data_IF_283726024761
#
_entry.id   IF_283726024761
#
_cell.length_a   1.000
_cell.length_b   1.000
_cell.length_c   1.000
_cell.angle_alpha   90.00
_cell.angle_beta   90.00
_cell.angle_gamma   90.00
#
_symmetry.space_group_name_H-M   'P 1'
#
loop_
_entity.id
_entity.type
_entity.pdbx_description
1 polymer ?
#
# COMPACT_ATOMS: atom_id res chain seq x y z
N UNK A 1 -8.96 14.23 -9.37
CA UNK A 1 -8.07 14.50 -7.63
C UNK A 1 -7.95 12.51 -7.82
N UNK A 2 -6.67 12.29 -7.08
CA UNK A 2 -6.56 10.31 -6.87
C UNK A 2 -6.03 10.79 -5.42
N UNK A 3 -6.70 9.86 -5.07
CA UNK A 3 -6.47 9.27 -3.49
C UNK A 3 -5.05 8.66 -3.25
N UNK A 4 -4.18 8.62 -2.48
CA UNK A 4 -3.33 7.59 -2.22
C UNK A 4 -2.76 7.70 -1.10
N UNK A 5 -1.66 6.61 -0.14
CA UNK A 5 -1.07 6.43 1.03
C UNK A 5 0.30 7.45 0.25
N UNK A 6 0.11 8.54 1.57
CA UNK A 6 1.85 9.25 1.88
C UNK A 6 2.79 8.05 3.31
N UNK A 7 3.55 8.18 2.90
CA UNK A 7 4.54 7.43 3.83
C UNK A 7 6.18 8.22 4.00
N UNK A 8 5.87 8.43 5.59
CA UNK A 8 7.47 9.00 5.94
C UNK A 8 8.12 8.02 6.26
N UNK A 9 9.37 7.51 5.57
CA UNK A 9 9.73 6.21 6.25
C UNK A 9 11.61 7.36 7.55
N UNK A 10 11.04 8.39 7.52
CA UNK A 10 11.94 8.74 8.70
C UNK A 10 11.24 8.63 9.98
N UNK A 11 9.72 8.45 9.88
CA UNK A 11 9.22 8.43 11.41
C UNK A 11 9.10 6.66 11.45
N UNK A 12 8.56 5.81 10.34
CA UNK A 12 8.39 4.52 10.64
C UNK A 12 9.09 3.75 11.10
N UNK A 13 8.71 3.55 12.23
CA UNK A 13 9.71 2.35 14.06
C UNK A 13 9.43 0.89 13.42
N UNK A 14 8.86 0.42 12.16
CA UNK A 14 8.15 -0.95 11.85
C UNK A 14 7.65 -1.86 12.79
N UNK A 15 6.90 -0.84 14.16
CA UNK A 15 5.69 -1.48 15.22
C UNK A 15 4.79 -2.33 14.79
N UNK A 16 4.63 -2.38 13.56
CA UNK A 16 3.46 -3.12 12.46
C UNK A 16 1.94 -2.91 13.21
N UNK A 17 2.03 -2.11 14.12
CA UNK A 17 0.45 -1.39 14.69
C UNK A 17 -0.61 -1.17 13.25
N UNK A 18 -0.18 -0.66 12.59
CA UNK A 18 -1.10 -0.71 10.73
C UNK A 18 -1.26 -2.20 10.45
N UNK A 19 -0.67 -3.59 10.66
CA UNK A 19 -0.69 -4.45 9.77
C UNK A 19 -2.17 -4.90 11.07
N UNK A 20 -1.84 -4.96 12.29
CA UNK A 20 -2.63 -5.78 13.22
C UNK A 20 -4.23 -4.51 12.70
N UNK A 21 -4.03 -3.61 13.09
CA UNK A 21 -5.43 -2.62 12.85
C UNK A 21 -6.27 -2.84 11.63
N UNK A 22 -5.38 -3.18 10.21
CA UNK A 22 -5.91 -3.36 8.75
C UNK A 22 -6.46 -5.00 9.20
N UNK A 23 -6.00 -5.65 9.78
CA UNK A 23 -6.98 -7.12 9.98
C UNK A 23 -7.80 -7.07 10.85
N UNK A 24 -7.58 -6.09 11.87
CA UNK A 24 -9.18 -5.41 12.68
C UNK A 24 -10.30 -5.35 11.99
N UNK A 25 -9.88 -4.37 10.98
CA UNK A 25 -10.99 -3.64 10.22
C UNK A 25 -11.31 -4.68 9.39
N UNK A 26 -10.57 -5.62 8.56
CA UNK A 26 -10.76 -6.58 6.89
C UNK A 26 -11.90 -7.62 7.27
N UNK A 27 -11.42 -8.38 8.89
CA UNK A 27 -11.89 -9.23 9.45
C UNK A 27 -10.35 -10.72 9.38
N UNK A 28 -10.94 -11.84 9.64
CA UNK A 28 -10.11 -12.96 9.83
C UNK A 28 -8.98 -13.15 8.54
N UNK A 29 -8.06 -13.84 8.99
CA UNK A 29 -7.07 -14.10 7.31
C UNK A 29 -5.83 -13.22 7.30
N UNK A 30 -5.55 -12.95 6.50
CA UNK A 30 -3.70 -12.09 7.03
C UNK A 30 -3.96 -10.36 6.89
N UNK A 31 -3.52 -9.63 7.12
CA UNK A 31 -3.25 -8.50 7.24
C UNK A 31 -2.59 -7.94 5.67
N UNK A 32 -3.70 -7.24 5.23
CA UNK A 32 -3.69 -6.51 3.60
C UNK A 32 -2.72 -5.59 3.81
N UNK A 33 -2.37 -5.26 4.29
CA UNK A 33 -0.50 -4.37 4.54
C UNK A 33 0.23 -5.03 5.47
N UNK A 34 1.07 -4.70 5.10
CA UNK A 34 2.16 -5.29 5.51
C UNK A 34 3.55 -4.34 5.96
N UNK A 35 4.11 -4.74 6.87
CA UNK A 35 5.76 -3.97 7.31
C UNK A 35 6.86 -5.08 6.83
N UNK A 36 7.69 -4.00 6.03
CA UNK A 36 9.33 -4.76 5.53
C UNK A 36 9.88 -4.19 5.96
N UNK A 37 11.04 -4.67 6.86
CA UNK A 37 12.61 -4.16 7.14
C UNK A 37 13.09 -4.09 5.35
N UNK A 38 13.63 -3.25 5.12
CA UNK A 38 14.35 -2.75 4.21
C UNK A 38 16.36 -1.91 4.46
N UNK A 39 17.34 -2.64 3.95
CA UNK A 39 19.12 -2.34 3.99
C UNK A 39 19.31 -2.25 2.31
N UNK A 40 19.92 -0.90 2.03
CA UNK A 40 20.13 -0.52 1.28
C UNK A 40 20.92 1.09 1.03
N UNK A 41 21.60 1.10 -0.30
CA UNK A 41 21.99 2.36 -0.57
C UNK A 41 20.70 3.19 -1.08
N UNK A 42 20.28 4.58 -0.12
CA UNK A 42 19.46 5.48 -0.39
C UNK A 42 20.42 6.56 -0.70
N UNK A 43 20.17 7.57 -2.00
CA UNK A 43 21.13 8.84 -2.05
C UNK A 43 22.60 8.46 -1.99
N UNK A 44 23.25 7.29 -2.14
CA UNK A 44 24.37 7.43 -2.15
C UNK A 44 24.96 6.42 -0.92
N UNK A 45 24.14 6.34 0.27
CA UNK A 45 24.60 5.68 1.60
C UNK A 45 23.30 4.69 1.92
N UNK A 46 24.24 3.77 2.85
CA UNK A 46 23.62 3.10 3.58
C UNK A 46 22.36 3.15 4.48
N UNK A 47 21.39 2.82 4.43
CA UNK A 47 20.38 3.12 5.49
C UNK A 47 19.76 2.06 5.93
N UNK A 48 19.13 1.67 6.60
CA UNK A 48 18.20 0.85 6.91
C UNK A 48 16.51 1.38 7.16
N UNK A 49 15.29 0.48 7.28
CA UNK A 49 13.85 1.43 7.00
C UNK A 49 13.00 0.19 6.92
N UNK A 50 11.52 0.61 7.21
CA UNK A 50 10.56 -0.08 7.69
C UNK A 50 9.97 0.86 6.06
N UNK A 51 9.34 -0.16 5.27
CA UNK A 51 8.37 0.17 3.72
C UNK A 51 6.91 -0.45 4.98
N UNK A 52 6.17 0.24 5.17
CA UNK A 52 4.66 -0.20 4.90
C UNK A 52 3.57 -0.55 3.69
N UNK A 53 3.89 -1.75 3.15
CA UNK A 53 3.34 -1.96 1.92
C UNK A 53 1.58 -2.17 1.74
N UNK A 54 0.86 -1.96 1.05
CA UNK A 54 -0.57 -2.22 0.58
C UNK A 54 -0.60 -1.99 -1.04
N UNK A 55 -2.13 -2.04 -1.20
CA UNK A 55 -2.34 -1.76 -2.67
C UNK A 55 -2.23 -0.34 -2.92
N UNK A 56 -1.34 -0.24 -4.11
CA UNK A 56 -0.98 1.54 -4.36
C UNK A 56 -1.90 1.74 -4.81
N UNK A 57 -3.28 1.67 -5.85
CA UNK A 57 -4.01 2.02 -6.32
C UNK A 57 -4.10 3.01 -7.31
N UNK A 58 -2.97 1.82 -8.47
CA UNK A 58 -2.57 2.09 -9.08
C UNK A 58 -3.21 3.33 -10.08
N UNK A 59 -2.38 4.23 -11.46
CA UNK A 59 -3.18 4.83 -12.42
C UNK A 59 -3.59 3.84 -13.61
N UNK A 60 -2.64 2.95 -13.97
CA UNK A 60 -2.50 1.80 -15.27
C UNK A 60 -1.93 0.30 -14.35
N UNK A 61 -3.70 0.06 -13.70
CA UNK A 61 -3.31 -0.92 -12.61
C UNK A 61 -3.42 -2.46 -13.52
N UNK A 62 -2.31 -3.43 -13.20
CA UNK A 62 -2.03 -4.68 -13.66
C UNK A 62 -3.08 -5.70 -13.26
N UNK A 63 -3.68 -5.22 -12.16
CA UNK A 63 -4.75 -6.35 -12.14
C UNK A 63 -5.99 -5.75 -12.66
N UNK A 64 -6.09 -4.91 -13.09
CA UNK A 64 -7.60 -4.56 -14.32
C UNK A 64 -7.21 -5.32 -15.36
N UNK A 65 -6.56 -5.15 -16.38
CA UNK A 65 -5.44 -5.76 -17.35
C UNK A 65 -5.54 -6.84 -17.76
N UNK A 66 -5.56 -7.60 -16.42
CA UNK A 66 -5.49 -9.11 -16.84
C UNK A 66 -6.67 -10.24 -16.08
N UNK A 67 -7.22 -9.35 -15.31
CA UNK A 67 -8.60 -9.88 -14.77
C UNK A 67 -9.54 -10.46 -15.60
N UNK A 68 -10.10 -11.85 -16.06
CA UNK A 68 -11.33 -11.98 -16.83
C UNK A 68 -12.70 -11.50 -16.45
N UNK A 69 -12.56 -12.38 -15.29
CA UNK A 69 -13.55 -12.05 -14.66
C UNK A 69 -14.28 -10.22 -14.44
N UNK A 70 -13.61 -9.69 -14.86
CA UNK A 70 -13.88 -8.07 -14.68
C UNK A 70 -13.86 -7.54 -13.09
N UNK A 71 -13.57 -8.36 -12.57
CA UNK A 71 -13.68 -8.45 -11.26
C UNK A 71 -13.00 -6.97 -9.96
N UNK A 72 -12.72 -6.14 -10.95
CA UNK A 72 -11.95 -4.85 -10.76
C UNK A 72 -12.36 -3.51 -11.02
N UNK A 73 -12.72 -2.55 -10.40
CA UNK A 73 -13.55 -1.74 -10.59
C UNK A 73 -12.71 -0.07 -10.05
N UNK A 74 -12.80 0.86 -10.73
CA UNK A 74 -11.61 2.20 -10.47
C UNK A 74 -12.65 3.45 -10.27
N UNK A 75 -12.60 3.77 -9.31
CA UNK A 75 -13.65 5.26 -8.84
C UNK A 75 -13.31 6.49 -9.69
N UNK A 76 -14.09 7.39 -9.26
CA UNK A 76 -13.82 8.66 -9.67
C UNK A 76 -11.89 9.13 -9.05
N UNK A 77 -12.08 8.82 -7.90
CA UNK A 77 -10.90 9.49 -6.76
C UNK A 77 -9.62 8.86 -7.28
N UNK A 78 -9.66 7.36 -8.14
CA UNK A 78 -8.93 6.53 -8.09
C UNK A 78 -8.96 5.25 -7.86
N UNK A 79 -9.45 5.30 -6.62
CA UNK A 79 -9.33 3.60 -5.70
C UNK A 79 -9.78 2.65 -6.40
N UNK A 80 -8.74 1.55 -6.76
CA UNK A 80 -8.96 0.18 -7.34
C UNK A 80 -9.76 -0.51 -6.05
N UNK A 81 -10.68 -0.65 -6.91
CA UNK A 81 -11.85 -1.85 -6.00
C UNK A 81 -11.74 -3.23 -6.53
N UNK A 82 -11.85 -4.05 -5.64
CA UNK A 82 -11.90 -5.81 -5.85
C UNK A 82 -13.49 -6.05 -5.70
N UNK A 83 -14.20 -7.01 -6.44
CA UNK A 83 -15.58 -6.97 -6.18
C UNK A 83 -15.46 -8.85 -5.83
N UNK A 84 -15.49 -9.44 -4.69
CA UNK A 84 -15.33 -10.97 -4.25
C UNK A 84 -16.51 -11.59 -5.42
N UNK A 85 -17.64 -10.59 -5.33
CA UNK A 85 -18.77 -11.67 -6.42
C UNK A 85 -18.49 -12.01 -7.59
N UNK A 86 -17.67 -11.37 -8.13
CA UNK A 86 -17.30 -11.63 -9.33
C UNK A 86 -15.87 -12.40 -9.73
N UNK A 87 -15.40 -12.55 -8.51
CA UNK A 87 -13.39 -13.22 -8.28
C UNK A 87 -13.76 -14.55 -8.76
N UNK A 88 -13.42 -15.62 -9.70
CA UNK A 88 -13.21 -16.83 -9.89
C UNK A 88 -11.57 -17.46 -9.46
N UNK A 89 -10.68 -16.57 -8.57
CA UNK A 89 -10.14 -17.15 -7.82
C UNK A 89 -8.80 -17.64 -8.71
N UNK A 90 -8.71 -17.40 -9.91
CA UNK A 90 -7.62 -17.84 -10.82
C UNK A 90 -6.29 -17.04 -10.74
N UNK A 91 -6.14 -16.19 -9.64
CA UNK A 91 -4.87 -15.88 -9.49
C UNK A 91 -3.81 -14.69 -10.42
N UNK A 92 -4.26 -14.40 -11.21
CA UNK A 92 -3.98 -13.57 -12.30
C UNK A 92 -3.29 -12.17 -12.29
N UNK A 93 -4.32 -11.83 -11.14
CA UNK A 93 -3.74 -11.03 -10.73
C UNK A 93 -2.97 -10.70 -9.74
N UNK A 94 -2.77 -11.63 -8.73
CA UNK A 94 -1.45 -11.99 -7.74
C UNK A 94 -0.35 -11.72 -8.52
N UNK A 95 -0.21 -12.82 -9.62
CA UNK A 95 1.00 -12.83 -10.36
C UNK A 95 1.42 -11.57 -11.05
N UNK A 96 0.54 -10.46 -11.58
CA UNK A 96 0.84 -9.98 -12.38
C UNK A 96 1.00 -8.39 -11.64
N UNK A 97 0.43 -8.15 -10.17
CA UNK A 97 0.74 -6.55 -9.44
C UNK A 97 2.35 -6.74 -8.89
N UNK A 98 3.16 -5.82 -9.30
CA UNK A 98 4.77 -5.67 -9.09
C UNK A 98 4.70 -5.33 -7.81
N UNK A 99 3.63 -5.04 -6.65
CA UNK A 99 3.97 -5.03 -5.51
C UNK A 99 3.18 -5.91 -4.47
N UNK A 100 2.81 -7.02 -5.03
CA UNK A 100 2.50 -8.31 -4.24
C UNK A 100 0.96 -7.97 -3.08
N UNK A 101 0.12 -7.31 -3.81
CA UNK A 101 -0.60 -6.57 -3.34
C UNK A 101 -2.30 -7.23 -2.97
N UNK A 102 -2.52 -7.48 -4.39
CA UNK A 102 -3.76 -8.77 -4.25
C UNK A 102 -3.10 -10.26 -3.47
N UNK A 103 -3.65 -11.08 -2.99
CA UNK A 103 -3.15 -11.95 -2.64
C UNK A 103 -4.53 -12.86 -2.45
N UNK A 104 -4.25 -14.26 -2.60
CA UNK A 104 -5.40 -15.09 -2.60
C UNK A 104 -5.30 -15.47 -1.07
N UNK A 105 -6.89 -15.89 -0.75
CA UNK A 105 -7.14 -16.21 0.23
C UNK A 105 -7.90 -17.63 0.10
N UNK A 106 -7.05 -18.61 1.35
CA UNK A 106 -7.49 -20.14 0.86
C UNK A 106 -8.49 -20.19 1.20
N UNK A 107 -9.17 -19.26 1.90
CA UNK A 107 -10.26 -19.82 3.12
C UNK A 107 -11.17 -19.36 2.38
N UNK A 108 -11.87 -18.63 1.46
CA UNK A 108 -12.57 -18.20 0.71
C UNK A 108 -12.62 -18.60 -1.32
N UNK A 109 -11.42 -19.26 -1.06
CA UNK A 109 -11.55 -19.37 -2.55
C UNK A 109 -10.74 -18.38 -3.68
N UNK A 110 -11.11 -17.03 -3.13
CA UNK A 110 -10.83 -15.77 -3.90
C UNK A 110 -9.82 -15.04 -3.74
N UNK A 111 -9.15 -13.88 -4.82
CA UNK A 111 -8.47 -12.66 -3.77
C UNK A 111 -8.90 -11.58 -3.25
N UNK A 112 -7.93 -10.97 -2.49
CA UNK A 112 -8.43 -10.44 -1.96
C UNK A 112 -6.84 -8.92 -1.82
N UNK A 113 -7.76 -7.75 -1.63
CA UNK A 113 -6.55 -6.63 -1.57
C UNK A 113 -6.87 -5.43 -1.09
N UNK A 114 -6.25 -4.84 -0.39
CA UNK A 114 -6.17 -3.40 0.19
C UNK A 114 -7.24 -2.63 -0.83
N UNK A 115 -8.37 -1.88 -0.03
CA UNK A 115 -9.43 -0.94 -0.55
C UNK A 115 -9.02 0.64 -0.11
N UNK A 116 -8.01 0.72 0.62
CA UNK A 116 -8.17 2.04 0.95
C UNK A 116 -8.77 2.70 2.03
N UNK A 117 -9.62 1.22 2.34
CA UNK A 117 -10.76 1.53 3.56
C UNK A 117 -11.76 2.41 3.13
N UNK A 118 -12.24 1.96 1.83
CA UNK A 118 -12.88 3.01 1.24
C UNK A 118 -14.07 3.14 1.67
N UNK A 119 -15.20 2.09 2.58
CA UNK A 119 -15.84 2.54 3.83
C UNK A 119 -15.81 3.63 4.68
N UNK A 120 -14.24 3.39 5.32
CA UNK A 120 -13.69 4.53 6.39
C UNK A 120 -13.92 6.17 5.53
N UNK A 121 -13.50 6.51 4.31
CA UNK A 121 -12.99 7.12 3.62
C UNK A 121 -14.85 8.15 3.24
N UNK A 122 -15.29 7.15 3.04
CA UNK A 122 -16.58 7.68 2.25
C UNK A 122 -17.45 8.62 3.61
N UNK A 123 -17.27 7.86 5.21
CA UNK A 123 -18.00 8.14 6.07
C UNK A 123 -17.07 9.24 7.15
N UNK A 124 -15.72 9.59 6.35
CA UNK A 124 -15.43 11.12 7.18
C UNK A 124 -14.23 10.41 7.89
N UNK A 125 -13.75 9.31 7.78
CA UNK A 125 -13.16 8.76 8.79
C UNK A 125 -11.36 7.98 8.17
N UNK A 126 -10.21 8.34 8.85
CA UNK A 126 -8.95 8.00 8.01
C UNK A 126 -8.92 6.12 8.12
N UNK A 127 -8.56 5.73 7.11
CA UNK A 127 -8.07 4.28 6.96
C UNK A 127 -7.90 3.38 8.44
N UNK A 128 -8.13 2.69 8.78
CA UNK A 128 -7.64 2.11 10.55
C UNK A 128 -6.17 1.81 10.30
N UNK A 129 -5.45 1.85 9.45
CA UNK A 129 -3.99 1.61 9.53
C UNK A 129 -3.49 3.02 9.44
N UNK A 130 -4.04 3.87 9.26
CA UNK A 130 -3.52 5.18 9.19
C UNK A 130 -3.48 6.06 10.73
N UNK A 131 -5.08 5.57 10.98
CA UNK A 131 -5.62 5.61 12.35
C UNK A 131 -4.39 5.25 13.46
N UNK A 132 -4.47 4.14 13.17
CA UNK A 132 -3.33 3.42 14.35
C UNK A 132 -1.73 3.92 14.04
N UNK A 133 -0.95 4.66 13.18
CA UNK A 133 -0.02 4.42 13.13
C UNK A 133 0.74 5.71 14.23
N UNK A 134 1.61 5.44 15.67
CA UNK A 134 1.76 5.88 16.80
C UNK A 134 2.83 7.21 16.10
N UNK A 135 3.21 6.68 15.62
CA UNK A 135 4.50 8.08 14.80
C UNK A 135 4.07 9.06 13.78
N UNK A 136 2.69 8.67 13.30
CA UNK A 136 2.12 9.17 12.16
C UNK A 136 2.76 9.12 11.03
N UNK A 137 3.41 8.32 10.61
CA UNK A 137 3.94 7.83 9.61
C UNK A 137 3.44 7.85 8.16
N UNK A 138 2.09 7.04 8.23
CA UNK A 138 1.62 6.94 6.99
C UNK A 138 0.16 8.05 7.38
N UNK A 139 -0.09 8.25 6.14
CA UNK A 139 -1.38 9.47 6.09
C UNK A 139 -1.87 8.99 4.72
N UNK A 140 -2.99 9.31 4.43
CA UNK A 140 -4.07 9.74 3.18
C UNK A 140 -3.46 10.70 2.12
N UNK A 141 -3.58 10.91 1.30
CA UNK A 141 -2.87 12.28 0.78
C UNK A 141 -3.71 12.43 -0.76
N UNK A 142 -4.54 13.45 -1.04
CA UNK A 142 -5.08 13.89 -2.39
C UNK A 142 -4.42 14.53 -3.32
N UNK A 143 -3.88 13.77 -5.02
CA UNK A 143 -2.83 14.02 -5.89
C UNK A 143 -3.82 14.81 -6.55
N UNK A 144 -3.84 16.08 -6.13
CA UNK A 144 -3.95 17.21 -7.10
C UNK A 144 -3.25 16.98 -8.67
N UNK A 145 -3.38 17.77 -9.61
CA UNK A 145 -2.66 18.15 -10.84
C UNK A 145 -1.68 18.87 -10.65
N UNK A 146 -0.82 18.73 -10.58
CA UNK A 146 0.57 19.92 -10.10
C UNK A 146 1.29 20.22 -8.56
N UNK A 147 0.72 19.14 -7.88
CA UNK A 147 1.27 19.06 -6.39
C UNK A 147 1.82 17.81 -5.98
N UNK A 148 2.98 17.30 -6.67
CA UNK A 148 3.57 15.67 -5.89
C UNK A 148 4.54 16.26 -4.97
N UNK A 149 3.58 15.90 -4.13
CA UNK A 149 4.10 15.71 -2.77
C UNK A 149 4.69 14.52 -2.72
N UNK A 150 6.61 14.34 -2.31
CA UNK A 150 7.25 13.21 -2.06
C UNK A 150 7.48 12.31 -2.80
N UNK A 151 8.52 11.72 -2.85
CA UNK A 151 9.49 10.64 -3.91
C UNK A 151 8.44 9.62 -4.47
N UNK A 152 8.64 9.13 -5.64
CA UNK A 152 7.89 8.10 -5.51
C UNK A 152 8.16 6.87 -5.43
N UNK A 153 9.70 6.26 -5.26
CA UNK A 153 10.00 5.23 -5.45
C UNK A 153 11.17 5.72 -4.20
N UNK A 154 11.72 4.41 -3.81
CA UNK A 154 13.25 3.93 -3.02
C UNK A 154 13.42 2.77 -3.28
N UNK A 155 14.41 2.15 -3.00
CA UNK A 155 15.03 0.92 -2.92
C UNK A 155 14.40 -0.22 -2.25
N UNK A 156 14.04 -0.77 -3.12
CA UNK A 156 13.19 -2.49 -1.81
C UNK A 156 11.47 -2.15 -3.05
N UNK A 157 11.13 -0.97 -3.35
CA UNK A 157 9.88 -1.07 -4.15
C UNK A 157 10.42 -1.51 -5.49
N UNK A 158 9.06 -1.82 -6.06
CA UNK A 158 9.29 -2.37 -7.54
C UNK A 158 9.08 -1.06 -8.75
N UNK A 159 9.11 -1.41 -9.73
CA UNK A 159 9.23 -0.22 -10.86
C UNK A 159 7.73 0.37 -10.72
N UNK A 160 8.05 1.29 -9.86
CA UNK A 160 6.75 2.87 -10.44
C UNK A 160 6.56 2.88 -11.32
N UNK A 161 7.45 2.85 -12.71
CA UNK A 161 6.66 3.25 -14.05
C UNK A 161 5.66 2.40 -15.05
N UNK A 162 5.98 1.00 -14.40
CA UNK A 162 4.56 -0.20 -14.86
C UNK A 162 3.54 0.24 -14.66
N UNK A 163 3.04 0.85 -13.60
CA UNK A 163 1.61 1.00 -13.57
C UNK A 163 1.19 2.58 -12.63
N UNK A 164 2.18 3.20 -12.00
CA UNK A 164 1.73 4.65 -11.86
C UNK A 164 1.48 4.62 -10.59
N UNK A 165 2.08 4.15 -9.50
CA UNK A 165 1.35 4.11 -8.47
C UNK A 165 0.69 5.71 -7.70
N UNK A 166 -0.11 5.55 -6.90
CA UNK A 166 -0.81 6.58 -5.88
C UNK A 166 0.13 6.71 -4.90
N UNK A 167 1.46 6.03 -4.33
CA UNK A 167 1.93 6.02 -2.91
C UNK A 167 2.76 7.28 -3.85
N UNK A 168 3.01 7.87 -2.19
CA UNK A 168 4.31 9.13 -2.01
C UNK A 168 4.97 8.17 -1.08
N UNK A 169 6.10 9.33 -0.91
CA UNK A 169 7.65 8.53 0.42
C UNK A 169 7.94 10.09 0.66
N UNK A 170 8.56 10.01 1.77
CA UNK A 170 9.60 10.85 2.80
C UNK A 170 10.65 9.79 2.64
N UNK A 171 11.76 9.79 1.49
CA UNK A 171 12.48 8.76 1.84
C UNK A 171 13.52 8.95 2.80
N UNK A 172 14.33 8.29 3.26
CA UNK A 172 14.95 8.34 4.77
C UNK A 172 15.91 9.14 4.45
N UNK A 173 16.02 10.78 5.30
CA UNK A 173 17.00 11.76 5.42
C UNK A 173 18.35 11.24 6.22
N UNK A 174 19.51 11.72 5.95
CA UNK A 174 20.87 11.34 7.01
C UNK A 174 20.35 11.33 8.58
N UNK A 175 21.04 10.41 8.79
CA UNK A 175 20.97 10.12 10.55
C UNK A 175 20.69 9.34 10.92
N UNK A 176 21.35 8.87 11.92
CA UNK A 176 21.78 7.56 12.41
C UNK A 176 21.01 7.13 13.24
N UNK A 177 20.07 6.63 12.27
CA UNK A 177 18.73 5.59 12.90
C UNK A 177 19.59 4.56 13.95
N UNK A 178 20.01 4.21 14.90
CA UNK A 178 19.98 3.18 15.94
C UNK A 178 19.23 2.38 16.17
N UNK A 179 18.72 1.69 15.12
CA UNK A 179 18.02 0.23 15.43
C UNK A 179 18.88 -0.27 16.64
N UNK A 180 17.85 0.07 17.94
CA UNK A 180 18.58 -0.60 19.07
C UNK A 180 18.16 -2.26 18.74
N UNK A 181 19.76 -2.98 18.05
CA UNK A 181 19.75 -4.16 17.84
C UNK A 181 19.49 -4.85 19.21
N UNK A 182 19.10 -5.07 19.44
CA UNK A 182 18.67 -6.40 20.51
C UNK A 182 18.78 -7.93 20.14
#
# INVERSE_FOLDING_TARGET
MRVGFFLDLNRCIGCRACEGACQNWKGPGFPLRRVQAFAGRVKGRWQEYYLSLACNHCENPECFRVCPARAYNKRRDGIVLHNSGRCSGCNRCVRACPFGAPRYNLTIGKVEKCDLCVERIDNGLPPACVEACPVKALQVLQLDEGKELGERWVPGLADVNITRPTLRLKAPEEGERFFLVG
#
